data_IF_043921436134
#
_entry.id   IF_043921436134
#
_cell.length_a   1.000
_cell.length_b   1.000
_cell.length_c   1.000
_cell.angle_alpha   90.00
_cell.angle_beta   90.00
_cell.angle_gamma   90.00
#
_symmetry.space_group_name_H-M   'P 1'
#
loop_
_entity.id
_entity.type
_entity.pdbx_description
1 polymer ?
#
# COMPACT_ATOMS: atom_id res chain seq x y z
N UNK A 1 -4.49 1.44 -11.77
CA UNK A 1 -5.58 3.02 -11.82
C UNK A 1 -6.84 2.21 -10.96
N UNK A 2 -7.19 3.13 -10.01
CA UNK A 2 -8.51 2.32 -8.93
C UNK A 2 -10.04 2.83 -9.65
N UNK A 3 -10.92 2.01 -8.78
CA UNK A 3 -12.15 2.20 -9.09
C UNK A 3 -12.97 2.98 -8.89
N UNK A 4 -13.37 4.17 -9.13
CA UNK A 4 -13.76 5.39 -8.09
C UNK A 4 -14.99 4.70 -7.69
N UNK A 5 -15.14 5.61 -6.79
CA UNK A 5 -16.41 5.30 -5.66
C UNK A 5 -16.37 3.72 -5.44
N UNK A 6 -15.40 3.12 -5.84
CA UNK A 6 -15.64 1.39 -5.03
C UNK A 6 -15.11 1.62 -3.43
N UNK A 7 -14.74 2.04 -2.77
CA UNK A 7 -14.84 2.01 -1.28
C UNK A 7 -15.82 2.78 -0.60
N UNK A 8 -16.54 3.49 -0.73
CA UNK A 8 -17.26 3.87 -0.54
C UNK A 8 -19.27 2.98 -0.73
N UNK A 9 -19.08 2.41 -1.60
CA UNK A 9 -20.08 1.16 -2.07
C UNK A 9 -19.63 0.68 -1.31
N UNK A 10 -18.48 -0.04 -1.37
CA UNK A 10 -18.35 -1.14 -0.08
C UNK A 10 -18.59 -1.18 1.09
N UNK A 11 -18.26 0.20 1.27
CA UNK A 11 -18.83 0.36 3.07
C UNK A 11 -19.90 0.60 3.44
N UNK A 12 -21.04 1.20 2.34
CA UNK A 12 -22.47 0.83 2.40
C UNK A 12 -22.99 -0.36 2.33
N UNK A 13 -22.62 -1.38 1.26
CA UNK A 13 -23.67 -2.21 1.08
C UNK A 13 -22.95 -3.65 1.89
N UNK A 14 -21.44 -3.65 1.78
CA UNK A 14 -20.82 -4.83 2.48
C UNK A 14 -19.86 -4.73 3.38
N UNK A 15 -20.19 -4.00 4.40
CA UNK A 15 -18.84 -3.32 5.45
C UNK A 15 -18.27 -4.73 6.30
N UNK A 16 -18.42 -5.97 5.93
CA UNK A 16 -17.77 -7.26 6.48
C UNK A 16 -16.54 -7.47 5.39
N UNK A 17 -16.67 -7.39 3.98
CA UNK A 17 -15.26 -7.17 3.42
C UNK A 17 -14.26 -6.79 3.68
N UNK A 18 -14.41 -4.87 4.91
CA UNK A 18 -13.13 -4.35 5.05
C UNK A 18 -12.92 -4.78 6.45
N UNK A 19 -11.49 -5.28 6.49
CA UNK A 19 -11.13 -5.72 8.00
C UNK A 19 -10.34 -4.95 8.48
N UNK A 20 -10.19 -4.04 9.29
CA UNK A 20 -9.17 -3.25 9.64
C UNK A 20 -7.70 -4.49 10.97
N UNK A 21 -6.95 -4.40 10.65
CA UNK A 21 -5.61 -5.54 11.29
C UNK A 21 -5.13 -4.51 11.65
N UNK A 22 -4.07 -4.23 13.04
CA UNK A 22 -2.52 -4.14 12.84
C UNK A 22 -2.21 -4.27 12.00
N UNK A 23 -0.82 -3.59 11.75
CA UNK A 23 0.32 -3.85 10.98
C UNK A 23 0.73 -4.97 11.52
N UNK A 24 1.56 -5.88 12.59
CA UNK A 24 1.67 -6.74 13.23
C UNK A 24 1.49 -7.95 12.47
N UNK A 25 0.05 -7.79 12.16
CA UNK A 25 -0.41 -8.79 11.36
C UNK A 25 0.00 -9.07 9.99
N UNK A 26 0.91 -8.51 8.94
CA UNK A 26 1.86 -8.51 8.51
C UNK A 26 3.09 -9.44 8.31
N UNK A 27 3.46 -9.38 9.58
CA UNK A 27 4.60 -9.83 10.18
C UNK A 27 4.73 -11.24 9.65
N UNK A 28 5.92 -12.00 8.63
CA UNK A 28 6.80 -12.71 8.04
C UNK A 28 5.62 -13.42 6.87
N UNK A 29 4.86 -12.08 6.78
CA UNK A 29 4.02 -12.60 5.54
C UNK A 29 4.86 -12.33 4.12
N UNK A 30 4.23 -13.04 3.12
CA UNK A 30 4.79 -12.61 2.05
C UNK A 30 3.56 -11.49 1.45
N UNK A 31 3.98 -10.72 0.78
CA UNK A 31 3.19 -9.63 0.21
C UNK A 31 3.73 -8.50 -1.16
N UNK A 32 3.00 -8.89 -2.17
CA UNK A 32 3.30 -8.85 -3.25
C UNK A 32 3.02 -7.00 -3.64
N UNK A 33 3.69 -5.96 -4.02
CA UNK A 33 3.89 -4.57 -4.00
C UNK A 33 3.77 -4.12 -5.57
N UNK A 34 2.83 -3.62 -5.82
CA UNK A 34 2.76 -2.96 -7.09
C UNK A 34 3.39 -1.82 -7.01
N UNK A 35 4.88 -1.66 -7.76
CA UNK A 35 5.78 -0.83 -7.68
C UNK A 35 5.68 -0.50 -9.09
N UNK A 36 4.68 -0.35 -9.88
CA UNK A 36 4.34 0.39 -11.23
C UNK A 36 3.30 1.60 -10.73
N UNK A 37 2.56 1.53 -9.39
CA UNK A 37 1.41 2.63 -9.09
C UNK A 37 2.51 2.97 -7.87
N UNK A 38 3.23 2.56 -6.96
CA UNK A 38 3.98 3.54 -6.16
C UNK A 38 5.20 4.26 -6.83
N UNK A 39 5.53 3.85 -8.03
CA UNK A 39 6.55 4.68 -8.79
C UNK A 39 5.82 6.17 -9.08
N UNK A 40 4.65 5.41 -9.75
CA UNK A 40 3.26 6.82 -10.64
C UNK A 40 3.08 7.42 -9.50
N UNK A 41 2.79 7.26 -8.33
CA UNK A 41 2.70 8.08 -6.93
C UNK A 41 3.74 9.00 -6.56
N UNK A 42 4.63 8.57 -6.24
CA UNK A 42 6.08 9.46 -6.31
C UNK A 42 6.31 10.58 -7.37
N UNK A 43 6.46 9.93 -8.21
CA UNK A 43 6.58 11.22 -9.53
C UNK A 43 5.35 11.98 -9.73
N UNK A 44 4.54 11.53 -9.61
CA UNK A 44 3.32 12.71 -9.81
C UNK A 44 2.39 13.04 -8.99
N UNK A 45 2.28 12.69 -7.84
CA UNK A 45 1.20 12.91 -6.82
C UNK A 45 2.26 14.73 -5.73
N UNK A 46 1.68 15.61 -5.90
CA UNK A 46 2.27 16.77 -5.65
C UNK A 46 2.43 16.32 -3.47
N UNK A 47 1.43 15.86 -3.50
CA UNK A 47 0.90 15.68 -1.90
C UNK A 47 2.10 14.95 -1.21
N UNK A 48 2.75 13.99 -2.45
CA UNK A 48 3.77 12.41 -2.01
C UNK A 48 5.13 13.52 -1.44
N UNK A 49 5.48 14.83 -2.34
CA UNK A 49 6.99 15.65 -1.69
C UNK A 49 6.92 15.44 -0.35
N UNK A 50 5.76 16.02 0.15
CA UNK A 50 5.68 16.57 2.18
C UNK A 50 5.85 15.65 2.53
N UNK A 51 5.59 13.74 2.57
CA UNK A 51 5.60 12.87 3.45
C UNK A 51 6.76 12.00 2.99
N UNK A 52 7.72 12.56 2.25
CA UNK A 52 9.02 11.39 2.37
C UNK A 52 8.88 10.19 1.83
N UNK A 53 8.13 9.54 0.97
CA UNK A 53 7.81 8.66 0.02
C UNK A 53 8.73 8.52 -0.84
N UNK A 54 10.01 7.82 -0.38
CA UNK A 54 10.62 7.04 -1.59
C UNK A 54 11.18 6.08 -1.52
N UNK A 55 12.22 5.40 -2.05
CA UNK A 55 12.71 3.82 -2.18
C UNK A 55 12.95 3.38 -0.50
N UNK A 56 13.71 4.36 0.16
CA UNK A 56 14.07 3.66 1.11
C UNK A 56 13.18 3.54 2.38
N UNK A 57 12.45 4.30 2.35
CA UNK A 57 10.92 4.58 3.46
C UNK A 57 10.39 3.36 3.10
N UNK A 58 10.22 2.93 1.99
CA UNK A 58 9.55 1.58 1.91
C UNK A 58 10.58 0.28 1.84
N UNK A 59 11.44 0.58 1.86
CA UNK A 59 12.53 -0.09 2.01
C UNK A 59 12.74 -0.11 3.96
N UNK A 60 12.31 0.61 4.61
CA UNK A 60 12.42 1.08 6.26
C UNK A 60 11.25 0.22 6.61
N UNK A 61 9.82 0.53 5.98
CA UNK A 61 8.85 0.24 6.47
C UNK A 61 9.20 -2.02 6.49
N UNK A 62 9.68 -2.21 5.35
CA UNK A 62 9.43 -3.54 4.98
C UNK A 62 10.12 -3.95 6.09
N UNK A 63 11.82 -3.38 6.55
CA UNK A 63 12.90 -3.86 7.38
C UNK A 63 11.58 -3.83 8.98
N UNK A 64 11.43 -3.18 9.62
CA UNK A 64 11.06 -2.60 10.79
C UNK A 64 9.76 -3.34 10.94
N UNK A 65 8.65 -3.95 10.28
CA UNK A 65 7.68 -4.92 9.69
C UNK A 65 7.81 -5.79 9.44
N UNK A 66 9.08 -6.68 9.26
CA UNK A 66 9.26 -8.03 8.79
C UNK A 66 8.54 -8.76 8.11
N UNK A 67 8.18 -8.00 6.69
CA UNK A 67 7.34 -8.25 5.82
C UNK A 67 8.46 -9.21 4.86
N UNK A 68 7.59 -10.00 4.03
CA UNK A 68 8.66 -10.60 3.42
C UNK A 68 8.13 -10.19 1.52
N UNK A 69 8.59 -9.08 1.02
CA UNK A 69 8.19 -8.33 -0.13
C UNK A 69 8.17 -9.70 -1.65
N UNK A 70 7.54 -9.14 -2.32
CA UNK A 70 7.32 -9.60 -3.48
C UNK A 70 7.31 -8.04 -4.68
N UNK A 71 8.33 -7.66 -5.73
CA UNK A 71 7.76 -6.60 -5.97
C UNK A 71 7.53 -7.01 -7.52
N UNK A 72 6.05 -6.20 -7.82
CA UNK A 72 5.69 -6.76 -9.28
C UNK A 72 5.79 -4.99 -9.88
N UNK A 73 6.24 -5.26 -11.13
CA UNK A 73 6.63 -4.01 -12.19
C UNK A 73 5.70 -4.46 -13.32
N UNK A 74 4.78 -3.93 -13.64
CA UNK A 74 4.11 -3.86 -15.31
C UNK A 74 5.51 -3.61 -16.41
#
# INVERSE_FOLDING_TARGET
>A
MGIKGLTPLLKRFAPSCLINRPIDFLKGKKISFDMSIYFYKILYSPMVAEKNLNLNALIDFIQQNDIIPTFVID
#
